data_IF_448996441397
#
_entry.id   IF_448996441397
#
_cell.length_a   1.000
_cell.length_b   1.000
_cell.length_c   1.000
_cell.angle_alpha   90.00
_cell.angle_beta   90.00
_cell.angle_gamma   90.00
#
_symmetry.space_group_name_H-M   'P 1'
#
loop_
_entity.id
_entity.type
_entity.pdbx_description
1 polymer ?
#
# COMPACT_ATOMS: atom_id res chain seq x y z
N UNK A 1 -10.88 7.62 31.74
CA UNK A 1 -11.19 9.55 31.12
C UNK A 1 -10.22 9.00 29.59
N UNK A 2 -8.61 8.88 29.85
CA UNK A 2 -8.16 8.86 28.58
C UNK A 2 -8.48 7.80 27.48
N UNK A 3 -8.71 6.39 27.91
CA UNK A 3 -9.85 5.81 26.97
C UNK A 3 -10.82 5.90 25.83
N UNK A 4 -11.13 6.95 26.85
CA UNK A 4 -12.47 7.57 25.91
C UNK A 4 -12.22 8.75 24.84
N UNK A 5 -11.40 9.81 25.61
CA UNK A 5 -10.50 10.60 24.51
C UNK A 5 -10.26 10.28 23.21
N UNK A 6 -9.07 9.27 23.41
CA UNK A 6 -8.22 8.46 22.51
C UNK A 6 -9.59 8.34 21.23
N UNK A 7 -10.81 7.94 21.55
CA UNK A 7 -11.37 7.03 20.64
C UNK A 7 -11.94 8.20 19.78
N UNK A 8 -12.21 9.74 20.04
CA UNK A 8 -12.55 10.33 18.99
C UNK A 8 -11.82 10.93 17.90
N UNK A 9 -10.32 11.02 18.56
CA UNK A 9 -9.59 11.57 17.41
C UNK A 9 -8.96 10.10 16.32
N UNK A 10 -9.64 9.27 16.68
CA UNK A 10 -9.31 7.96 15.49
C UNK A 10 -10.67 7.50 14.81
N UNK A 11 -11.87 8.31 15.61
CA UNK A 11 -13.04 7.72 14.43
C UNK A 11 -13.52 8.35 12.75
N UNK A 12 -13.02 9.46 12.89
CA UNK A 12 -12.90 10.30 11.69
C UNK A 12 -11.93 9.44 10.38
N UNK A 13 -10.60 8.98 11.18
CA UNK A 13 -9.81 8.06 10.60
C UNK A 13 -10.30 6.81 10.48
N UNK A 14 -11.11 5.75 10.76
CA UNK A 14 -11.70 4.94 10.59
C UNK A 14 -12.96 5.04 9.51
N UNK A 15 -13.28 6.13 8.61
CA UNK A 15 -14.03 6.20 7.73
C UNK A 15 -13.27 6.24 6.44
N UNK A 16 -13.98 6.44 4.94
CA UNK A 16 -13.57 6.99 3.99
C UNK A 16 -13.80 8.22 3.83
N UNK A 17 -12.63 9.19 2.93
CA UNK A 17 -13.23 10.44 1.89
C UNK A 17 -13.53 10.32 0.79
N UNK A 18 -14.06 11.23 -0.09
CA UNK A 18 -14.62 11.05 -1.38
C UNK A 18 -13.26 11.96 -1.98
N UNK A 19 -12.55 11.63 -2.93
CA UNK A 19 -11.84 12.26 -4.32
C UNK A 19 -12.35 12.25 -5.16
N UNK A 20 -13.38 13.01 -6.14
CA UNK A 20 -14.38 13.04 -6.56
C UNK A 20 -15.38 12.24 -6.05
N UNK A 21 -15.72 11.02 -7.22
CA UNK A 21 -16.77 9.54 -6.89
C UNK A 21 -16.08 8.58 -5.73
N UNK A 22 -15.23 8.98 -5.88
CA UNK A 22 -13.61 8.01 -5.52
C UNK A 22 -13.56 7.72 -3.95
N UNK A 23 -14.22 6.50 -3.41
CA UNK A 23 -13.63 6.79 -2.04
C UNK A 23 -12.20 6.25 -1.47
N UNK A 24 -11.60 6.96 -0.96
CA UNK A 24 -9.97 6.92 -0.45
C UNK A 24 -9.97 7.29 1.05
N UNK A 25 -8.57 6.66 2.01
CA UNK A 25 -8.32 6.60 3.34
C UNK A 25 -8.88 7.91 3.82
N UNK A 26 -9.42 7.85 4.97
CA UNK A 26 -10.23 9.44 5.23
C UNK A 26 -8.52 10.24 6.12
N UNK A 27 -7.24 9.27 6.18
CA UNK A 27 -6.15 9.99 6.77
C UNK A 27 -5.32 10.72 5.33
N UNK A 28 -6.04 10.36 4.18
CA UNK A 28 -5.36 11.35 3.12
C UNK A 28 -5.62 12.46 3.48
N UNK A 29 -6.86 13.07 3.94
CA UNK A 29 -6.74 14.51 4.33
C UNK A 29 -5.78 15.01 5.22
N UNK A 30 -4.55 14.20 5.89
CA UNK A 30 -3.67 14.67 6.20
C UNK A 30 -2.34 14.42 5.83
N UNK A 31 -2.20 13.46 4.95
CA UNK A 31 -1.01 13.14 4.08
C UNK A 31 -1.03 13.48 2.90
N UNK A 32 -1.87 14.44 2.39
CA UNK A 32 -1.86 14.81 1.33
C UNK A 32 -1.69 16.41 1.26
N UNK A 33 -1.27 17.21 0.26
CA UNK A 33 -1.49 18.24 -0.02
C UNK A 33 -3.16 18.94 0.06
N UNK A 34 -3.71 19.88 0.39
CA UNK A 34 -5.17 20.06 0.94
C UNK A 34 -6.15 20.22 -0.65
N UNK A 35 -5.03 21.20 -1.61
CA UNK A 35 -5.54 20.62 -2.96
C UNK A 35 -6.22 19.32 -3.57
N UNK A 36 -5.37 18.20 -3.19
CA UNK A 36 -5.83 16.83 -3.78
C UNK A 36 -7.48 16.73 -2.98
N UNK A 37 -8.45 17.64 -1.84
CA UNK A 37 -9.54 17.02 -1.64
C UNK A 37 -10.46 17.78 -2.28
N UNK A 38 -9.64 19.51 -3.34
CA UNK A 38 -10.68 19.71 -4.14
C UNK A 38 -10.84 19.51 -5.33
N UNK A 39 -9.44 18.22 -5.74
CA UNK A 39 -9.86 17.80 -7.43
C UNK A 39 -11.03 17.26 -7.77
N UNK A 40 -11.33 17.36 -8.97
CA UNK A 40 -12.38 17.50 -9.47
C UNK A 40 -12.43 15.91 -10.24
N UNK A 41 -12.36 14.90 -10.15
CA UNK A 41 -12.18 13.63 -10.62
C UNK A 41 -13.53 12.62 -11.26
N UNK A 42 -13.98 12.58 -12.52
CA UNK A 42 -14.75 11.72 -12.60
C UNK A 42 -14.60 10.21 -12.54
N UNK A 43 -15.71 9.95 -12.11
CA UNK A 43 -15.53 8.02 -11.58
C UNK A 43 -15.21 7.29 -12.86
N UNK A 44 -14.08 6.41 -12.76
CA UNK A 44 -13.90 5.28 -13.51
C UNK A 44 -14.68 4.35 -13.37
N UNK A 45 -15.77 4.08 -14.04
CA UNK A 45 -17.23 3.73 -14.23
C UNK A 45 -16.67 2.04 -14.76
N UNK A 46 -15.79 2.08 -15.93
CA UNK A 46 -15.12 0.81 -16.26
C UNK A 46 -14.42 -0.38 -15.24
N UNK A 47 -13.79 0.50 -14.36
CA UNK A 47 -13.31 -0.27 -13.55
C UNK A 47 -13.73 -0.30 -12.00
N UNK A 48 -14.38 -0.91 -11.41
CA UNK A 48 -14.98 -0.84 -10.36
C UNK A 48 -14.39 -2.94 -9.87
N UNK A 49 -13.96 -3.03 -8.24
CA UNK A 49 -14.25 -3.67 -7.57
C UNK A 49 -15.50 -4.94 -7.89
N UNK A 50 -16.51 -4.37 -8.14
CA UNK A 50 -18.07 -5.24 -8.21
C UNK A 50 -18.21 -5.65 -9.54
N UNK A 51 -17.86 -4.51 -10.51
CA UNK A 51 -17.44 -4.96 -12.05
C UNK A 51 -16.33 -5.44 -12.81
N UNK A 52 -15.67 -6.02 -12.33
CA UNK A 52 -13.80 -6.30 -12.35
C UNK A 52 -14.31 -6.95 -14.04
N UNK A 53 -13.62 -5.64 -15.22
CA UNK A 53 -13.50 -5.44 -16.43
C UNK A 53 -12.15 -6.53 -16.68
N UNK A 54 -11.18 -7.25 -16.08
CA UNK A 54 -10.36 -8.84 -16.12
C UNK A 54 -10.91 -9.52 -15.93
N UNK A 55 -12.08 -9.98 -14.96
CA UNK A 55 -12.95 -11.12 -15.36
C UNK A 55 -13.86 -11.21 -16.48
N UNK A 56 -14.38 -10.25 -16.43
CA UNK A 56 -15.52 -10.14 -17.76
C UNK A 56 -14.92 -10.35 -19.21
N UNK A 57 -13.57 -10.08 -19.42
CA UNK A 57 -13.29 -9.70 -20.93
C UNK A 57 -12.00 -10.28 -21.34
N UNK A 58 -11.26 -10.21 -19.41
CA UNK A 58 -9.87 -10.90 -19.95
C UNK A 58 -9.62 -12.50 -19.36
N UNK A 59 -11.01 -13.14 -18.87
CA UNK A 59 -11.26 -14.04 -18.32
C UNK A 59 -10.30 -14.76 -17.23
N UNK A 60 -10.21 -13.51 -16.10
CA UNK A 60 -9.11 -13.55 -14.99
C UNK A 60 -10.46 -14.68 -13.93
N UNK A 61 -10.26 -15.56 -13.13
CA UNK A 61 -10.93 -16.40 -12.09
C UNK A 61 -11.34 -15.20 -11.11
N UNK A 62 -12.85 -15.61 -11.22
CA UNK A 62 -13.85 -14.77 -10.46
C UNK A 62 -13.86 -14.51 -9.05
N UNK A 63 -12.94 -15.07 -8.24
CA UNK A 63 -12.16 -15.17 -6.81
C UNK A 63 -10.86 -13.76 -7.12
N UNK A 64 -10.23 -13.62 -8.03
CA UNK A 64 -9.66 -12.33 -8.25
C UNK A 64 -10.20 -11.01 -7.99
N UNK A 65 -9.77 -10.07 -7.58
CA UNK A 65 -9.84 -8.61 -8.06
C UNK A 65 -8.43 -7.89 -8.00
N UNK A 66 -8.15 -6.97 -8.14
CA UNK A 66 -6.97 -6.08 -8.56
C UNK A 66 -5.60 -7.10 -8.50
N UNK A 67 -5.33 -7.71 -10.20
CA UNK A 67 -4.12 -8.08 -10.83
C UNK A 67 -3.33 -8.59 -9.88
N UNK A 68 -3.84 -9.44 -8.46
CA UNK A 68 -3.21 -9.94 -8.00
C UNK A 68 -1.67 -9.79 -7.06
N UNK A 69 -1.26 -8.67 -7.25
CA UNK A 69 -0.28 -8.27 -5.74
C UNK A 69 -0.91 -8.31 -4.66
N UNK A 70 -0.62 -8.81 -3.97
CA UNK A 70 -1.10 -8.63 -2.28
C UNK A 70 -0.30 -6.97 -2.11
N UNK A 71 -1.15 -5.72 -1.98
CA UNK A 71 -0.30 -4.46 -2.34
C UNK A 71 0.62 -4.05 -0.60
N UNK A 72 1.12 -3.61 -0.67
CA UNK A 72 1.77 -2.92 0.42
C UNK A 72 0.58 -2.16 1.18
N UNK A 73 0.72 -2.59 2.78
CA UNK A 73 -0.27 -1.44 3.46
C UNK A 73 0.70 -1.12 4.62
N UNK A 74 0.77 0.35 4.86
CA UNK A 74 1.77 1.11 5.90
C UNK A 74 1.36 0.45 7.13
N UNK A 75 2.64 -0.16 7.95
CA UNK A 75 2.69 -0.10 9.61
C UNK A 75 1.74 0.68 10.18
N UNK A 76 1.05 1.67 10.27
CA UNK A 76 0.30 2.88 10.65
C UNK A 76 -1.17 2.78 10.34
N UNK A 77 -1.32 2.25 8.65
CA UNK A 77 -2.72 1.95 8.44
C UNK A 77 -3.44 0.52 8.92
N UNK A 78 -2.34 -0.42 9.11
CA UNK A 78 -2.97 -1.59 9.42
C UNK A 78 -2.79 -1.44 11.12
N UNK A 79 -2.09 -0.54 11.80
CA UNK A 79 -2.41 -0.01 13.38
C UNK A 79 -3.35 0.58 13.82
N UNK A 80 -4.17 1.17 12.77
CA UNK A 80 -5.57 1.75 12.56
C UNK A 80 -6.43 1.14 12.72
N UNK A 81 -6.11 0.18 11.74
CA UNK A 81 -7.37 -0.92 11.64
C UNK A 81 -7.04 -2.15 12.73
N UNK A 82 -5.85 -2.32 13.50
CA UNK A 82 -6.19 -2.76 14.96
C UNK A 82 -6.62 -2.01 16.11
N UNK A 83 -6.94 -0.33 15.74
CA UNK A 83 -7.14 0.28 16.89
C UNK A 83 -8.54 0.38 16.62
N UNK A 84 -9.33 0.21 15.56
CA UNK A 84 -10.40 -0.17 14.82
C UNK A 84 -11.36 -1.04 15.17
N UNK A 85 -10.76 -2.42 15.50
CA UNK A 85 -11.35 -3.59 15.91
C UNK A 85 -11.32 -4.26 14.46
N UNK A 86 -10.73 -3.95 13.33
CA UNK A 86 -10.77 -4.90 12.10
C UNK A 86 -10.14 -6.16 13.01
N UNK A 87 -11.22 -7.33 12.41
CA UNK A 87 -10.55 -9.05 12.72
C UNK A 87 -9.15 -9.35 11.89
N UNK A 88 -9.71 -8.78 10.53
CA UNK A 88 -8.68 -9.29 9.70
C UNK A 88 -7.38 -9.37 9.88
N UNK A 89 -6.87 -8.11 10.47
CA UNK A 89 -5.60 -7.82 10.60
C UNK A 89 -4.64 -8.63 11.48
N UNK A 90 -5.19 -8.80 12.70
CA UNK A 90 -4.51 -9.83 13.41
C UNK A 90 -4.81 -11.33 12.71
N UNK A 91 -5.47 -11.95 11.82
CA UNK A 91 -5.59 -13.05 11.01
C UNK A 91 -4.12 -12.78 10.16
N UNK A 92 -4.25 -11.57 9.51
CA UNK A 92 -2.77 -11.52 8.68
C UNK A 92 -1.48 -11.54 9.33
N UNK A 93 -1.68 -10.69 10.61
CA UNK A 93 -0.46 -11.00 11.25
C UNK A 93 0.27 -12.47 11.90
N UNK A 94 -0.87 -13.00 12.54
CA UNK A 94 -1.05 -14.85 12.38
C UNK A 94 -0.28 -15.64 11.55
N UNK A 95 -0.72 -15.19 9.94
CA UNK A 95 -0.16 -15.99 8.96
C UNK A 95 1.02 -14.94 7.96
N UNK A 96 1.88 -13.95 9.18
CA UNK A 96 3.10 -14.05 8.96
C UNK A 96 3.19 -13.11 7.83
N UNK A 97 2.12 -12.39 7.22
CA UNK A 97 2.29 -11.60 6.08
C UNK A 97 2.30 -9.87 6.49
N UNK A 98 3.24 -9.78 7.82
CA UNK A 98 3.16 -8.19 8.12
C UNK A 98 4.60 -8.66 8.90
N UNK A 99 5.44 -7.68 8.32
CA UNK A 99 6.71 -7.28 8.68
C UNK A 99 6.73 -5.84 9.53
N UNK A 100 8.11 -5.07 9.92
CA UNK A 100 7.80 -4.15 10.71
C UNK A 100 7.40 -2.43 10.07
N UNK A 101 7.69 -2.17 8.76
CA UNK A 101 7.06 -1.39 7.41
C UNK A 101 5.58 -1.46 7.44
N UNK A 102 4.96 -2.81 7.57
CA UNK A 102 3.59 -3.46 7.40
C UNK A 102 3.36 -4.60 6.76
N UNK A 103 2.01 -4.67 5.38
CA UNK A 103 2.19 -5.53 4.71
C UNK A 103 3.36 -5.55 3.74
N UNK A 104 4.21 -6.60 3.68
CA UNK A 104 4.34 -6.69 2.49
C UNK A 104 4.64 -8.11 1.88
N UNK A 105 4.87 -8.07 0.96
CA UNK A 105 4.14 -9.30 -0.25
C UNK A 105 5.58 -10.15 0.44
N UNK A 106 5.52 -11.00 0.70
CA UNK A 106 6.39 -12.41 0.09
C UNK A 106 7.21 -12.54 -0.56
N UNK A 107 8.45 -13.06 -0.97
CA UNK A 107 8.93 -13.43 -2.47
C UNK A 107 8.18 -14.75 -2.98
N UNK A 108 7.78 -15.60 -2.07
CA UNK A 108 7.08 -16.66 -2.50
C UNK A 108 5.64 -16.02 -3.28
N UNK A 109 4.79 -15.51 -2.63
CA UNK A 109 3.61 -14.49 -2.83
C UNK A 109 3.76 -13.75 -3.89
N UNK A 110 5.39 -13.16 -4.02
CA UNK A 110 5.20 -12.42 -5.60
C UNK A 110 5.69 -13.13 -6.60
N UNK A 111 6.40 -14.42 -6.48
CA UNK A 111 6.48 -15.67 -7.75
C UNK A 111 4.88 -15.80 -8.35
N UNK A 112 4.27 -16.48 -6.83
CA UNK A 112 3.00 -16.98 -7.61
C UNK A 112 1.97 -16.11 -7.93
N UNK A 113 2.13 -14.46 -7.81
CA UNK A 113 1.28 -13.17 -8.45
C UNK A 113 2.03 -13.23 -9.92
N UNK A 114 3.18 -13.07 -10.03
CA UNK A 114 4.01 -13.26 -11.76
C UNK A 114 3.15 -14.16 -12.39
N UNK A 115 3.60 -15.08 -11.68
CA UNK A 115 2.77 -16.21 -12.50
C UNK A 115 1.83 -16.26 -12.74
N UNK A 116 1.15 -15.98 -12.13
CA UNK A 116 -0.81 -15.87 -12.30
C UNK A 116 -1.26 -14.51 -13.55
N UNK A 117 -0.46 -13.47 -13.26
CA UNK A 117 -0.81 -12.85 -14.16
C UNK A 117 -0.07 -12.86 -15.72
N UNK A 118 0.89 -14.10 -16.01
CA UNK A 118 1.48 -14.21 -17.18
C UNK A 118 0.33 -15.56 -17.63
N UNK A 119 -1.09 -16.14 -16.80
CA UNK A 119 -1.11 -16.99 -17.10
C UNK A 119 -2.65 -16.86 -16.23
N UNK A 120 -3.59 -16.06 -16.29
CA UNK A 120 -4.82 -15.86 -15.59
C UNK A 120 -5.81 -16.44 -15.77
N UNK A 121 -6.01 -17.34 -16.73
CA UNK A 121 -6.84 -18.14 -17.43
C UNK A 121 -6.40 -19.66 -16.91
N UNK A 122 -5.56 -19.99 -16.50
CA UNK A 122 -4.65 -21.54 -16.36
C UNK A 122 -4.79 -21.57 -14.79
N UNK A 123 -5.61 -22.33 -13.87
CA UNK A 123 -5.71 -22.95 -12.33
C UNK A 123 -6.43 -21.39 -11.79
N UNK A 124 -6.45 -22.50 -10.30
CA UNK A 124 -7.05 -21.11 -9.34
C UNK A 124 -5.98 -20.53 -8.82
N UNK A 125 -6.32 -18.75 -8.58
CA UNK A 125 -5.45 -18.29 -8.21
C UNK A 125 -4.81 -18.70 -6.73
N UNK A 126 -3.69 -18.69 -6.78
CA UNK A 126 -2.20 -19.71 -5.76
C UNK A 126 -2.17 -17.99 -4.74
N UNK A 127 -2.58 -16.83 -4.95
CA UNK A 127 -2.28 -15.75 -4.34
C UNK A 127 -3.42 -14.44 -4.19
N UNK A 128 -4.77 -14.59 -3.51
CA UNK A 128 -5.89 -13.73 -3.18
C UNK A 128 -5.04 -12.72 -2.05
N UNK A 129 -5.53 -12.23 -2.20
CA UNK A 129 -5.45 -10.31 -1.32
C UNK A 129 -6.19 -11.13 0.07
N UNK A 130 -5.78 -11.52 1.27
CA UNK A 130 -6.16 -11.57 2.91
C UNK A 130 -7.45 -10.67 2.73
N UNK A 131 -8.06 -9.41 2.36
CA UNK A 131 -8.67 -8.28 3.03
C UNK A 131 -9.56 -8.70 2.01
N UNK A 132 -10.05 -9.09 1.18
CA UNK A 132 -11.00 -9.26 -0.11
C UNK A 132 -12.26 -10.27 0.49
N UNK A 133 -13.34 -9.72 0.86
CA UNK A 133 -14.42 -11.02 0.95
C UNK A 133 -15.03 -11.27 -0.10
N UNK A 134 -14.67 -12.88 0.09
CA UNK A 134 -15.07 -13.91 -1.74
C UNK A 134 -16.51 -13.50 -1.87
N UNK A 135 -17.53 -13.34 -1.27
CA UNK A 135 -18.86 -13.36 -1.04
C UNK A 135 -19.47 -12.12 -1.56
N UNK A 136 -19.16 -10.82 -0.98
CA UNK A 136 -19.21 -9.06 -1.47
C UNK A 136 -18.36 -8.98 -2.08
N UNK A 137 -17.34 -9.20 -2.58
CA UNK A 137 -16.32 -8.85 -3.33
C UNK A 137 -15.95 -7.03 -2.98
N UNK A 138 -15.93 -7.01 -1.48
CA UNK A 138 -15.68 -5.75 -0.83
C UNK A 138 -14.13 -5.79 -0.39
N UNK A 139 -13.58 -4.85 -0.19
CA UNK A 139 -12.64 -4.75 0.78
C UNK A 139 -12.50 -4.73 1.50
N UNK A 140 -11.84 -5.86 3.09
CA UNK A 140 -12.72 -5.18 4.40
C UNK A 140 -11.55 -4.60 5.16
N UNK A 141 -10.67 -3.68 4.82
CA UNK A 141 -9.76 -2.78 5.29
C UNK A 141 -10.32 -1.90 4.24
N UNK A 142 -11.01 -1.28 3.74
CA UNK A 142 -11.36 0.06 2.53
C UNK A 142 -10.92 1.23 3.46
N UNK A 143 -10.77 1.65 4.51
CA UNK A 143 -10.92 2.64 5.27
C UNK A 143 -9.27 2.54 5.71
N UNK A 144 -8.48 1.64 5.37
CA UNK A 144 -6.73 1.60 5.79
C UNK A 144 -5.89 1.13 4.19
N UNK A 145 -6.40 1.06 3.42
CA UNK A 145 -5.77 0.56 1.97
C UNK A 145 -4.58 1.69 2.00
N UNK A 146 -3.80 1.21 1.26
CA UNK A 146 -2.87 2.09 0.29
C UNK A 146 -2.74 3.00 -0.51
N UNK A 147 -2.18 3.76 -1.09
CA UNK A 147 -2.53 4.42 -2.05
C UNK A 147 -2.40 3.64 -3.55
N UNK A 148 -1.69 2.70 -3.71
CA UNK A 148 -1.71 1.50 -4.90
C UNK A 148 -3.33 1.30 -4.77
N UNK A 149 -3.83 0.30 -3.74
CA UNK A 149 -5.39 -0.31 -3.70
C UNK A 149 -5.97 1.38 -3.92
N UNK A 150 -5.90 2.28 -3.79
CA UNK A 150 -6.69 3.71 -3.97
C UNK A 150 -6.41 4.60 -5.07
N UNK A 151 -5.49 3.98 -6.17
CA UNK A 151 -5.39 4.86 -7.33
C UNK A 151 -5.22 3.57 -8.75
N UNK A 152 -5.09 2.19 -8.23
CA UNK A 152 -4.93 1.28 -9.27
C UNK A 152 -6.37 1.23 -10.07
N UNK A 153 -6.86 1.10 -11.42
CA UNK A 153 -7.63 0.88 -12.20
C UNK A 153 -6.70 -0.04 -13.38
N UNK A 154 -7.38 -0.99 -13.32
CA UNK A 154 -7.16 -1.88 -15.08
C UNK A 154 -7.96 -1.31 -16.22
N UNK A 155 -8.63 -1.10 -16.51
CA UNK A 155 -9.15 -0.01 -17.66
C UNK A 155 -9.21 1.94 -17.04
N UNK A 156 -8.80 2.73 -18.04
CA UNK A 156 -9.33 4.03 -17.87
C UNK A 156 -10.65 4.65 -18.59
N UNK A 157 -11.17 5.41 -17.77
CA UNK A 157 -12.44 5.49 -19.09
C UNK A 157 -11.88 6.52 -19.81
N UNK A 158 -10.58 7.81 -19.76
CA UNK A 158 -10.28 8.38 -20.10
C UNK A 158 -9.21 8.45 -20.84
N UNK A 159 -8.52 6.79 -20.91
CA UNK A 159 -7.67 6.55 -21.61
C UNK A 159 -6.40 6.82 -20.72
N UNK A 160 -5.62 7.83 -21.34
CA UNK A 160 -4.20 7.95 -20.98
C UNK A 160 -3.86 9.10 -19.96
N UNK A 161 -4.83 9.90 -19.75
CA UNK A 161 -4.61 10.98 -19.19
C UNK A 161 -5.47 11.01 -17.78
N UNK A 162 -6.43 9.70 -18.00
CA UNK A 162 -6.57 9.20 -16.70
C UNK A 162 -5.50 8.14 -15.97
N UNK A 163 -4.61 7.88 -16.83
CA UNK A 163 -3.42 7.19 -16.63
C UNK A 163 -2.46 7.45 -16.02
N UNK A 164 -2.11 8.97 -16.42
CA UNK A 164 -0.90 9.59 -16.26
C UNK A 164 -2.03 10.73 -14.84
N UNK A 165 -3.09 10.88 -14.47
CA UNK A 165 -3.62 11.31 -13.45
C UNK A 165 -3.32 10.08 -12.33
N UNK A 166 -3.79 9.22 -12.40
CA UNK A 166 -3.96 8.16 -11.12
C UNK A 166 -2.52 7.35 -10.99
N UNK A 167 -1.51 7.35 -11.71
CA UNK A 167 -0.34 7.06 -11.84
C UNK A 167 0.68 7.77 -11.16
N UNK A 168 0.51 9.57 -10.95
CA UNK A 168 0.92 10.52 -10.40
C UNK A 168 0.17 10.49 -9.02
N UNK A 169 -0.48 10.52 -8.63
CA UNK A 169 -1.39 10.54 -7.29
C UNK A 169 -1.23 9.31 -6.77
N UNK A 170 -0.71 8.05 -7.07
CA UNK A 170 -0.45 6.55 -6.60
C UNK A 170 1.24 6.80 -6.41
N UNK A 171 2.02 7.33 -7.62
CA UNK A 171 3.38 7.48 -6.61
C UNK A 171 3.40 8.65 -5.77
N UNK A 172 2.35 9.33 -5.80
CA UNK A 172 2.82 10.63 -4.40
C UNK A 172 2.20 9.82 -3.13
N UNK A 173 1.17 9.06 -3.04
CA UNK A 173 0.66 8.40 -2.26
C UNK A 173 2.06 7.22 -1.47
N UNK A 174 2.43 6.49 -2.36
CA UNK A 174 3.68 5.63 -2.13
C UNK A 174 4.57 5.99 -1.53
N UNK A 175 4.96 7.16 -1.76
CA UNK A 175 6.36 7.70 -1.16
C UNK A 175 6.09 8.17 -0.34
N UNK A 176 4.68 8.91 0.38
CA UNK A 176 4.36 9.58 1.74
C UNK A 176 4.29 8.36 2.59
N UNK A 177 3.49 7.29 1.91
CA UNK A 177 3.29 6.07 2.79
C UNK A 177 4.23 5.22 3.26
N UNK A 178 5.68 5.60 2.44
CA UNK A 178 6.45 4.71 3.02
C UNK A 178 7.45 5.55 3.70
N UNK A 179 7.85 6.85 3.64
CA UNK A 179 8.39 7.88 4.35
C UNK A 179 7.46 7.68 5.81
N UNK A 180 6.48 7.67 6.23
CA UNK A 180 5.56 7.68 7.54
C UNK A 180 5.87 6.67 7.51
N UNK A 181 5.72 5.15 6.99
CA UNK A 181 5.68 3.80 7.73
C UNK A 181 7.46 4.27 8.60
N UNK A 182 8.39 4.34 7.70
CA UNK A 182 9.55 4.66 8.76
C UNK A 182 9.63 5.29 9.52
N UNK A 183 9.52 6.60 9.78
CA UNK A 183 9.14 7.81 10.43
C UNK A 183 8.54 7.13 11.60
N UNK A 184 7.30 6.70 11.41
CA UNK A 184 6.81 6.22 12.76
C UNK A 184 7.70 5.28 13.37
N UNK A 185 7.89 4.18 12.89
CA UNK A 185 9.17 3.39 13.33
C UNK A 185 10.06 3.89 14.23
N UNK A 186 10.45 5.13 13.81
CA UNK A 186 11.74 5.30 14.86
C UNK A 186 11.22 5.70 15.83
N UNK A 187 9.70 6.95 15.59
CA UNK A 187 9.32 7.57 16.82
C UNK A 187 8.73 6.88 17.59
N UNK A 188 8.49 5.30 17.20
CA UNK A 188 8.07 4.33 18.07
C UNK A 188 9.09 4.09 18.85
N UNK A 189 10.09 4.34 18.69
CA UNK A 189 11.38 3.39 19.43
C UNK A 189 11.93 2.09 18.52
N UNK A 190 11.75 1.88 17.54
CA UNK A 190 12.19 1.07 16.53
C UNK A 190 13.33 1.20 16.02
N UNK A 191 14.24 -0.05 16.20
CA UNK A 191 15.81 0.28 15.51
C UNK A 191 15.77 0.15 14.26
N UNK A 192 15.51 0.94 13.12
CA UNK A 192 15.23 1.20 11.73
C UNK A 192 17.00 0.34 11.10
N UNK A 193 17.61 0.98 11.59
CA UNK A 193 18.91 0.21 10.80
C UNK A 193 19.33 -1.24 11.45
N UNK A 194 18.69 -1.44 12.15
CA UNK A 194 18.93 -2.98 12.84
C UNK A 194 17.88 -3.81 11.99
N UNK A 195 17.00 -3.39 11.39
CA UNK A 195 15.60 -3.85 10.52
C UNK A 195 16.17 -3.92 9.05
N UNK A 196 16.94 -2.93 8.65
CA UNK A 196 17.56 -3.03 6.93
C UNK A 196 19.01 -3.70 7.33
N UNK A 197 19.87 -4.18 8.02
CA UNK A 197 20.92 -4.69 8.15
C UNK A 197 20.11 -6.13 8.48
N UNK A 198 19.25 -6.66 8.70
CA UNK A 198 19.23 -8.00 8.98
C UNK A 198 17.62 -8.32 7.87
N UNK A 199 17.52 -7.60 7.07
CA UNK A 199 16.91 -7.71 5.82
C UNK A 199 17.83 -7.74 4.73
N UNK A 200 19.38 -6.60 4.59
CA UNK A 200 20.06 -7.31 3.96
C UNK A 200 21.29 -8.74 4.19
N UNK A 201 20.87 -9.42 5.29
CA UNK A 201 21.17 -10.50 5.65
C UNK A 201 20.44 -11.45 5.63
N UNK A 202 19.05 -11.92 5.28
CA UNK A 202 18.65 -12.61 4.41
C UNK A 202 18.89 -13.42 3.39
N UNK A 203 18.87 -14.69 3.55
CA UNK A 203 19.62 -16.09 2.41
C UNK A 203 18.86 -16.46 2.12
N UNK A 204 17.13 -16.39 2.25
CA UNK A 204 16.41 -17.33 1.24
C UNK A 204 14.89 -16.60 0.95
N UNK A 205 14.17 -16.31 -0.14
CA UNK A 205 13.46 -16.15 -0.50
C UNK A 205 12.12 -16.66 -0.77
N UNK A 206 11.99 -17.14 -0.18
CA UNK A 206 10.46 -18.35 0.12
C UNK A 206 9.37 -17.51 1.22
N UNK A 207 9.38 -18.01 2.33
CA UNK A 207 8.13 -17.39 3.21
C UNK A 207 8.99 -16.23 4.44
N UNK A 208 8.36 -15.40 5.23
CA UNK A 208 9.07 -15.06 6.16
C UNK A 208 8.63 -16.03 7.57
N UNK A 209 9.46 -16.64 7.36
CA UNK A 209 10.07 -17.66 8.73
C UNK A 209 9.90 -17.15 9.77
N UNK A 210 9.69 -17.88 10.97
CA UNK A 210 10.24 -17.11 12.05
C UNK A 210 11.04 -16.70 12.59
N UNK A 211 12.23 -17.49 12.34
CA UNK A 211 13.30 -17.25 12.57
C UNK A 211 13.68 -15.71 11.71
N UNK A 212 13.62 -15.43 10.38
CA UNK A 212 13.74 -14.11 9.72
C UNK A 212 12.47 -13.20 10.79
N UNK A 213 11.14 -13.70 10.79
CA UNK A 213 10.50 -12.43 11.59
C UNK A 213 11.47 -12.22 13.17
N UNK A 214 11.74 -12.91 13.56
CA UNK A 214 12.45 -12.62 14.64
C UNK A 214 13.33 -11.70 14.80
N UNK A 215 14.26 -12.27 13.66
CA UNK A 215 15.25 -10.91 13.40
C UNK A 215 15.41 -9.45 12.84
N UNK A 216 13.77 -9.46 11.99
CA UNK A 216 13.44 -8.12 11.67
C UNK A 216 12.72 -7.83 12.44
N UNK A 217 11.96 -8.21 13.57
CA UNK A 217 10.94 -7.23 13.97
C UNK A 217 12.47 -7.03 15.87
N UNK A 218 12.95 -7.74 15.83
CA UNK A 218 14.29 -7.84 17.02
C UNK A 218 13.53 -7.61 18.45
N UNK A 219 13.63 -6.64 18.78
CA UNK A 219 13.04 -6.52 20.74
C UNK A 219 11.64 -6.37 20.19
N UNK A 220 10.81 -6.15 19.37
CA UNK A 220 9.53 -5.97 19.24
C UNK A 220 8.61 -7.54 18.75
N UNK A 221 9.59 -8.80 18.54
CA UNK A 221 8.95 -9.82 18.16
C UNK A 221 8.46 -10.59 19.54
N UNK A 222 7.00 -10.97 19.15
CA UNK A 222 6.07 -11.18 19.74
C UNK A 222 5.24 -10.06 20.40
N UNK A 223 5.41 -8.62 20.27
CA UNK A 223 4.91 -7.21 20.38
C UNK A 223 4.50 -6.71 19.32
N UNK A 224 4.12 -7.48 18.11
CA UNK A 224 3.75 -7.29 17.15
C UNK A 224 2.61 -6.30 16.67
N UNK A 225 1.93 -6.72 17.33
CA UNK A 225 0.48 -5.59 17.31
C UNK A 225 1.11 -4.46 18.31
N UNK A 226 1.70 -4.54 19.31
CA UNK A 226 1.54 -2.99 19.77
C UNK A 226 2.45 -1.86 19.15
N UNK A 227 3.40 -2.71 18.77
CA UNK A 227 4.70 -1.59 16.92
C UNK A 227 3.16 -1.09 16.19
N UNK A 228 2.72 -2.38 15.64
CA UNK A 228 1.62 -1.71 15.21
C UNK A 228 0.84 -0.50 15.05
N UNK A 229 0.21 -0.64 16.73
CA UNK A 229 -0.86 0.12 17.17
C UNK A 229 0.27 1.64 17.94
N UNK A 230 1.44 1.23 18.20
CA UNK A 230 2.22 2.51 18.52
C UNK A 230 2.48 3.27 17.20
N UNK A 231 2.67 3.02 16.13
CA UNK A 231 3.38 3.82 14.78
C UNK A 231 1.89 4.62 14.70
N UNK A 232 0.94 4.07 14.59
CA UNK A 232 -0.42 4.40 14.35
C UNK A 232 -1.17 5.89 15.59
N UNK A 233 -0.47 5.23 16.66
CA UNK A 233 -0.47 6.36 17.46
C UNK A 233 0.40 7.66 17.21
N UNK A 234 1.75 6.91 16.73
CA UNK A 234 2.26 8.41 16.04
C UNK A 234 1.90 9.45 15.16
N UNK A 235 1.79 8.54 14.34
CA UNK A 235 0.88 9.06 12.90
C UNK A 235 0.04 10.00 13.39
N UNK A 236 -1.58 9.27 14.36
CA UNK A 236 -2.46 10.41 15.01
C UNK A 236 -2.27 11.70 15.83
N UNK A 237 -0.88 11.48 16.51
CA UNK A 237 -0.19 12.44 16.88
C UNK A 237 0.21 13.72 16.09
N UNK A 238 0.23 13.45 15.21
CA UNK A 238 0.81 14.44 14.21
C UNK A 238 0.42 15.05 13.07
N UNK A 239 -1.24 13.98 12.75
CA UNK A 239 -2.01 14.42 11.18
C UNK A 239 -1.78 15.86 11.07
N UNK A 240 -1.69 16.62 11.10
CA UNK A 240 -1.31 17.90 10.72
C UNK A 240 0.02 18.01 9.95
N UNK A 241 0.63 17.29 10.01
CA UNK A 241 1.68 17.87 10.10
C UNK A 241 2.56 16.49 9.15
N UNK A 242 1.84 15.56 9.01
CA UNK A 242 2.10 14.33 8.03
C UNK A 242 3.15 14.54 7.04
N UNK A 243 1.98 15.39 5.70
CA UNK A 243 2.62 15.85 4.87
C UNK A 243 4.05 16.50 4.74
N UNK A 244 4.01 17.35 5.41
CA UNK A 244 5.41 17.83 6.21
C UNK A 244 6.71 17.05 6.54
N UNK A 245 6.23 15.92 7.25
CA UNK A 245 7.36 15.12 7.93
C UNK A 245 7.59 14.69 6.63
N UNK A 246 6.54 13.73 5.81
CA UNK A 246 7.10 12.99 4.72
C UNK A 246 8.08 14.04 3.62
N UNK A 247 7.59 14.85 3.46
CA UNK A 247 8.65 15.77 2.36
C UNK A 247 9.77 16.03 3.10
N UNK A 248 10.22 15.99 4.16
CA UNK A 248 11.54 16.59 4.78
C UNK A 248 12.46 14.63 4.86
N UNK A 249 11.32 13.35 5.24
CA UNK A 249 12.05 12.39 5.56
C UNK A 249 12.71 11.22 4.47
N UNK A 250 13.64 11.06 4.43
CA UNK A 250 14.31 9.95 3.57
C UNK A 250 14.09 8.89 3.28
N UNK A 251 13.25 8.03 2.88
CA UNK A 251 12.99 6.70 3.01
C UNK A 251 14.45 6.39 2.86
N UNK A 252 14.87 4.69 3.42
CA UNK A 252 15.86 4.41 3.14
C UNK A 252 15.31 3.05 2.83
N UNK A 253 15.87 1.90 1.67
CA UNK A 253 15.85 0.95 0.71
C UNK A 253 16.80 0.11 1.16
N UNK A 254 16.59 -1.25 1.23
CA UNK A 254 17.95 -2.16 0.84
C UNK A 254 17.99 -2.34 -0.04
N UNK A 255 19.34 -1.69 -0.96
CA UNK A 255 19.42 -2.73 -2.33
C UNK A 255 20.21 -4.14 -2.23
N UNK A 256 20.76 -4.07 -1.39
CA UNK A 256 21.27 -5.66 -1.33
C UNK A 256 19.86 -6.55 -1.29
N UNK A 257 19.10 -6.38 -0.72
CA UNK A 257 18.14 -6.86 -0.54
C UNK A 257 17.40 -7.08 -2.02
N UNK A 258 16.95 -6.16 -1.82
CA UNK A 258 16.30 -5.24 -3.71
C UNK A 258 17.16 -6.33 -4.75
N UNK A 259 18.36 -5.92 -4.26
CA UNK A 259 19.46 -6.92 -5.90
C UNK A 259 19.31 -7.95 -6.12
N UNK A 260 19.21 -8.77 -4.58
CA UNK A 260 19.64 -10.52 -4.79
C UNK A 260 17.83 -10.56 -4.73
N UNK A 261 16.92 -10.14 -4.44
CA UNK A 261 15.41 -10.82 -4.98
C UNK A 261 15.02 -10.71 -5.86
N UNK A 262 15.71 -8.92 -7.25
CA UNK A 262 15.71 -9.09 -8.37
C UNK A 262 16.66 -10.35 -9.33
N UNK A 263 17.60 -10.97 -8.76
CA UNK A 263 18.22 -11.86 -9.13
C UNK A 263 17.88 -13.09 -9.36
N UNK A 264 17.44 -13.15 -8.10
CA UNK A 264 16.37 -14.39 -8.26
C UNK A 264 15.44 -14.75 -8.85
N UNK A 265 14.21 -13.50 -9.43
CA UNK A 265 13.37 -14.05 -10.01
C UNK A 265 13.83 -13.36 -12.19
N UNK A 266 15.10 -13.06 -11.88
CA UNK A 266 15.51 -12.50 -13.11
C UNK A 266 15.22 -13.43 -14.07
N UNK A 267 14.44 -14.44 -14.13
CA UNK A 267 13.48 -15.25 -15.28
C UNK A 267 12.11 -15.15 -14.89
N UNK A 268 11.61 -14.68 -14.28
CA UNK A 268 10.29 -14.32 -14.91
C UNK A 268 10.14 -12.84 -14.08
N UNK A 269 11.55 -12.12 -14.14
CA UNK A 269 11.23 -10.54 -14.14
C UNK A 269 10.88 -9.68 -15.55
N UNK A 270 9.83 -9.49 -15.66
CA UNK A 270 9.05 -8.35 -16.89
C UNK A 270 9.13 -7.18 -15.79
N UNK A 271 10.08 -5.85 -16.27
CA UNK A 271 10.36 -4.65 -15.65
C UNK A 271 8.75 -3.94 -15.87
N UNK A 272 7.99 -4.44 -16.49
CA UNK A 272 6.84 -3.70 -16.18
C UNK A 272 6.20 -4.41 -15.52
N UNK A 273 6.23 -5.11 -14.71
CA UNK A 273 5.31 -6.16 -13.91
C UNK A 273 5.85 -6.18 -12.63
N UNK A 274 7.08 -5.55 -12.00
CA UNK A 274 7.66 -5.52 -10.67
C UNK A 274 8.69 -4.10 -10.60
N UNK A 275 8.02 -2.84 -11.73
CA UNK A 275 8.78 -2.00 -10.59
C UNK A 275 8.31 -0.81 -10.16
N UNK A 276 7.26 -1.63 -9.61
CA UNK A 276 6.51 -0.53 -8.29
C UNK A 276 6.91 -2.10 -7.02
N UNK A 277 7.37 -2.81 -6.73
CA UNK A 277 7.64 -4.02 -5.51
C UNK A 277 8.84 -3.83 -5.81
N UNK A 278 9.76 -3.54 -6.95
CA UNK A 278 11.16 -3.47 -6.77
C UNK A 278 11.80 -1.98 -7.33
N UNK A 279 11.16 -0.71 -7.03
CA UNK A 279 11.80 0.61 -7.62
C UNK A 279 13.54 0.12 -7.57
N UNK A 280 14.00 1.04 -8.77
CA UNK A 280 15.52 1.16 -8.72
C UNK A 280 15.65 2.65 -8.89
N UNK A 281 16.76 3.11 -8.32
CA UNK A 281 17.12 4.41 -8.11
C UNK A 281 16.67 5.32 -6.72
N UNK A 282 17.23 6.50 -6.69
CA UNK A 282 16.89 7.52 -5.37
C UNK A 282 15.33 7.86 -5.49
N UNK A 283 14.86 7.69 -4.95
CA UNK A 283 13.46 8.11 -4.65
C UNK A 283 13.04 9.40 -5.01
N UNK A 284 12.20 9.90 -5.69
CA UNK A 284 11.70 10.79 -6.36
C UNK A 284 11.17 12.25 -4.94
N UNK A 285 11.44 13.10 -5.22
CA UNK A 285 11.51 13.94 -4.14
C UNK A 285 9.36 14.56 -4.07
N UNK A 286 9.06 14.18 -2.98
CA UNK A 286 7.61 14.59 -2.63
C UNK A 286 7.44 15.94 -3.39
N UNK A 287 8.04 17.40 -3.34
CA UNK A 287 7.91 18.33 -4.13
C UNK A 287 7.86 17.87 -5.44
N UNK A 288 8.51 17.47 -6.55
CA UNK A 288 8.46 17.20 -7.53
C UNK A 288 7.36 16.24 -8.00
N UNK A 289 6.75 14.76 -6.69
CA UNK A 289 5.70 13.86 -7.67
C UNK A 289 4.45 14.77 -7.01
N UNK A 290 4.39 16.12 -6.43
CA UNK A 290 3.46 16.96 -6.31
C UNK A 290 3.05 17.93 -7.33
N UNK A 291 4.11 18.32 -8.00
CA UNK A 291 4.12 19.07 -9.38
C UNK A 291 3.60 18.31 -10.30
N UNK A 292 4.49 16.93 -10.51
CA UNK A 292 3.48 16.24 -11.38
C UNK A 292 2.37 15.71 -11.29
N UNK A 293 1.70 15.65 -10.43
CA UNK A 293 0.46 15.29 -10.04
C UNK A 293 -0.50 16.71 -10.04
N UNK A 294 0.13 17.97 -10.42
CA UNK A 294 -0.63 19.14 -10.43
C UNK A 294 -0.48 19.08 -12.03
N UNK A 295 0.10 18.83 -13.15
CA UNK A 295 0.60 18.78 -14.26
C UNK A 295 -0.81 17.65 -14.81
N UNK A 296 -0.67 16.37 -14.74
CA UNK A 296 -1.43 15.71 -15.09
C UNK A 296 -3.07 15.76 -14.26
N UNK A 297 -3.33 16.25 -13.32
CA UNK A 297 -4.67 16.89 -12.81
C UNK A 297 -5.21 17.95 -14.08
N UNK A 298 -4.28 18.89 -14.34
CA UNK A 298 -4.65 19.67 -15.14
C UNK A 298 -4.63 18.96 -16.34
N UNK A 299 -3.82 18.11 -17.17
CA UNK A 299 -4.01 17.76 -18.32
C UNK A 299 -5.24 16.75 -18.38
N UNK A 300 -5.51 16.00 -17.11
CA UNK A 300 -6.99 15.25 -17.04
C UNK A 300 -8.29 16.45 -17.70
N UNK A 301 -8.32 17.81 -16.47
CA UNK A 301 -9.11 18.68 -16.64
C UNK A 301 -9.31 18.88 -18.48
N UNK A 302 -8.73 18.88 -19.08
CA UNK A 302 -8.37 19.86 -20.22
C UNK A 302 -8.71 18.67 -21.90
N UNK A 303 -8.79 17.30 -21.54
CA UNK A 303 -9.07 16.48 -22.14
C UNK A 303 -10.68 16.34 -21.83
N UNK A 304 -11.10 15.75 -23.41
CA UNK A 304 -12.59 15.84 -23.58
C UNK A 304 -13.03 14.82 -22.97
N UNK A 305 -14.18 14.60 -22.66
CA UNK A 305 -14.68 13.51 -22.03
C UNK A 305 -15.28 12.22 -23.26
N UNK A 306 -14.84 11.18 -23.20
CA UNK A 306 -14.94 10.20 -24.36
C UNK A 306 -16.44 9.88 -23.82
#
# INVERSE_FOLDING_TARGET
MRSAMLKDDYQELFTTLKLGQHSVPALWRYMMPEEVLYFRVDPEAKSSCFDCPKVKAAGFHPNVRCCTVIPRVPNFMLGLGFLSGNTLIPEALDAGMLLPEGMIISPRDLRASLSFISKPNQGLPNVICPFLNQASKECQIYAFRSSVCSTFFCTMDRGQKSEEFWTALGDLGTQVETALAQWSLIEAGFDLDAYFKALDELDTFEHWTVDQRQKLYGAWFGRERALFEATAHVVVKNKDKLFEIASVFKPRQSEVYDARLRAHFRADYHEDLVAEALPLGEPEGISSLWYSLQLAYRNLQLAPKS
#
